data_IF_602717496212
#
_entry.id   IF_602717496212
#
_cell.length_a   1.000
_cell.length_b   1.000
_cell.length_c   1.000
_cell.angle_alpha   90.00
_cell.angle_beta   90.00
_cell.angle_gamma   90.00
#
_symmetry.space_group_name_H-M   'P 1'
#
loop_
_entity.id
_entity.type
_entity.pdbx_description
1 polymer ?
#
# COMPACT_ATOMS: atom_id res chain seq x y z
N UNK A 1 -4.04 16.08 39.23
CA UNK A 1 -4.00 16.36 40.69
C UNK A 1 -4.50 18.19 40.76
N UNK A 2 -4.36 18.52 39.59
CA UNK A 2 -4.29 20.20 39.88
C UNK A 2 -6.00 20.35 38.95
N UNK A 3 -6.76 21.46 39.36
CA UNK A 3 -8.15 22.29 38.77
C UNK A 3 -8.09 22.28 37.19
N UNK A 4 -8.61 22.74 36.54
CA UNK A 4 -8.73 23.50 35.34
C UNK A 4 -8.04 24.64 35.32
N UNK A 5 -8.10 25.25 35.80
CA UNK A 5 -8.11 26.82 36.26
C UNK A 5 -6.73 27.37 36.65
N UNK A 6 -6.24 25.63 37.04
CA UNK A 6 -4.31 25.68 37.42
C UNK A 6 -3.55 25.11 36.24
N UNK A 7 -3.68 24.50 35.12
CA UNK A 7 -3.18 23.93 34.42
C UNK A 7 -2.31 25.07 33.42
N UNK A 8 -2.39 26.08 33.30
CA UNK A 8 -1.46 27.04 33.14
C UNK A 8 -0.76 27.50 33.75
N UNK A 9 -0.72 27.47 35.19
CA UNK A 9 0.42 27.96 36.03
C UNK A 9 0.82 26.43 36.35
N UNK A 10 0.60 25.06 36.06
CA UNK A 10 1.46 24.02 36.04
C UNK A 10 2.13 23.79 35.01
N UNK A 11 1.57 24.16 34.09
CA UNK A 11 2.65 24.45 32.45
C UNK A 11 3.61 25.30 32.30
N UNK A 12 3.03 26.43 33.21
CA UNK A 12 3.98 27.72 32.79
C UNK A 12 5.16 27.30 34.10
N UNK A 13 5.48 26.32 35.32
CA UNK A 13 6.22 26.04 35.73
C UNK A 13 7.47 24.87 34.77
N UNK A 14 6.31 23.65 34.17
CA UNK A 14 6.89 22.44 34.09
C UNK A 14 7.57 22.68 32.39
N UNK A 15 6.81 24.05 31.37
CA UNK A 15 7.00 23.85 30.57
C UNK A 15 6.54 22.85 29.44
N UNK A 16 6.77 22.83 27.85
CA UNK A 16 6.29 21.98 27.09
C UNK A 16 7.29 21.97 26.10
N UNK A 17 8.21 21.07 25.90
CA UNK A 17 8.80 20.32 24.75
C UNK A 17 8.57 20.53 23.67
N UNK A 18 6.81 20.17 23.22
CA UNK A 18 6.21 20.05 21.76
C UNK A 18 6.67 21.34 21.41
N UNK A 19 5.76 22.53 21.57
CA UNK A 19 5.70 23.89 21.63
C UNK A 19 6.83 24.57 22.15
N UNK A 20 8.24 23.97 22.76
CA UNK A 20 9.47 24.69 22.89
C UNK A 20 9.20 25.89 23.89
N UNK A 21 8.12 25.41 25.21
CA UNK A 21 7.66 26.38 26.03
C UNK A 21 9.00 26.41 27.05
N UNK A 22 9.92 26.62 27.97
CA UNK A 22 11.24 26.74 28.49
C UNK A 22 10.48 26.17 29.80
N UNK A 23 9.48 26.33 30.24
CA UNK A 23 9.50 26.38 32.07
C UNK A 23 10.45 26.61 32.79
N UNK A 24 10.60 26.34 34.00
CA UNK A 24 11.27 26.11 35.08
C UNK A 24 12.84 24.90 35.19
N UNK A 25 14.12 25.07 34.83
CA UNK A 25 14.88 24.24 34.93
C UNK A 25 14.23 23.24 35.91
N UNK A 26 14.47 21.85 36.02
CA UNK A 26 14.18 20.88 37.17
C UNK A 26 13.13 20.76 37.75
N UNK A 27 11.63 21.59 37.29
CA UNK A 27 10.67 21.50 38.19
C UNK A 27 9.49 20.48 36.31
N UNK A 28 9.58 19.74 36.91
CA UNK A 28 8.45 18.52 36.16
C UNK A 28 7.04 18.69 36.63
N UNK A 29 6.29 18.04 35.99
CA UNK A 29 4.71 18.44 35.93
C UNK A 29 4.05 17.70 37.59
N UNK A 30 5.50 16.85 37.92
CA UNK A 30 4.71 16.60 39.64
C UNK A 30 5.41 17.34 40.60
N UNK A 31 6.11 18.08 40.29
CA UNK A 31 6.28 18.87 41.51
C UNK A 31 5.79 20.73 40.85
N UNK A 32 5.51 20.59 39.70
CA UNK A 32 4.63 21.93 39.61
C UNK A 32 3.51 21.55 40.26
N UNK A 33 3.07 20.52 40.02
CA UNK A 33 1.36 20.24 40.71
C UNK A 33 1.64 20.67 41.90
N UNK A 34 2.38 20.05 42.65
CA UNK A 34 2.46 20.59 44.15
C UNK A 34 2.61 21.21 44.53
N UNK A 35 3.43 22.05 44.04
CA UNK A 35 3.67 23.48 44.15
C UNK A 35 2.32 24.06 44.46
N UNK A 36 1.70 24.34 43.00
CA UNK A 36 0.26 24.76 42.94
C UNK A 36 -0.91 24.24 43.71
N UNK A 37 -1.03 23.18 43.72
CA UNK A 37 -1.45 22.83 44.73
C UNK A 37 -1.42 23.76 45.98
N UNK A 38 0.05 24.05 46.38
CA UNK A 38 0.17 24.46 47.78
C UNK A 38 -0.03 26.23 48.22
N UNK A 39 0.18 26.62 47.15
CA UNK A 39 0.32 28.13 47.15
C UNK A 39 -0.92 28.70 46.41
N UNK A 40 -1.72 27.71 45.28
CA UNK A 40 -2.81 27.29 45.10
C UNK A 40 -2.74 28.80 43.12
N UNK A 41 -1.61 29.38 43.18
CA UNK A 41 -1.63 29.96 41.86
C UNK A 41 -0.23 30.72 41.24
N UNK A 42 0.28 30.69 40.29
CA UNK A 42 1.95 31.27 40.03
C UNK A 42 2.36 32.60 40.78
N UNK A 43 1.36 33.31 40.80
CA UNK A 43 1.57 34.77 41.30
C UNK A 43 2.12 34.52 42.66
N UNK A 44 1.13 33.92 43.62
CA UNK A 44 1.44 33.44 45.35
C UNK A 44 2.66 32.23 45.04
N UNK A 45 3.01 31.48 44.18
CA UNK A 45 4.45 31.08 44.67
C UNK A 45 5.19 31.92 44.47
N UNK A 46 5.39 32.53 43.24
CA UNK A 46 6.56 33.50 43.31
C UNK A 46 6.64 34.63 44.23
N UNK A 47 5.78 35.20 44.71
CA UNK A 47 5.74 35.93 46.21
C UNK A 47 6.01 35.19 47.45
N UNK A 48 5.77 34.17 47.60
CA UNK A 48 5.87 33.36 48.72
C UNK A 48 7.84 32.61 48.22
N UNK A 49 8.36 32.54 46.77
CA UNK A 49 9.14 31.36 46.61
C UNK A 49 10.17 31.30 47.88
N UNK A 50 10.52 32.56 48.79
CA UNK A 50 11.54 32.54 49.87
C UNK A 50 10.94 31.45 50.74
N UNK A 51 10.05 31.27 51.34
CA UNK A 51 9.53 30.49 51.97
C UNK A 51 9.41 28.49 51.45
N UNK A 52 9.96 28.49 50.37
CA UNK A 52 10.19 27.03 49.86
C UNK A 52 11.36 26.69 50.72
N UNK A 53 10.84 25.39 51.39
CA UNK A 53 11.99 24.52 52.12
C UNK A 53 13.53 23.68 52.02
N UNK A 54 12.53 23.49 50.47
CA UNK A 54 13.89 22.85 50.01
C UNK A 54 14.88 24.00 48.95
N UNK A 55 15.94 23.99 49.28
CA UNK A 55 17.09 24.81 49.11
C UNK A 55 17.27 25.37 47.51
N UNK A 56 17.44 24.02 46.78
CA UNK A 56 17.90 24.21 45.34
C UNK A 56 16.25 24.55 44.55
N UNK A 57 15.29 24.06 45.32
CA UNK A 57 13.68 24.87 44.36
C UNK A 57 13.37 26.11 44.54
N UNK A 58 14.23 25.86 45.75
CA UNK A 58 13.87 27.59 45.93
C UNK A 58 14.72 28.52 45.46
N UNK A 59 15.62 28.08 45.01
CA UNK A 59 16.99 28.95 44.49
C UNK A 59 16.48 29.31 42.63
N UNK A 60 16.32 28.22 42.48
CA UNK A 60 15.89 27.55 40.97
C UNK A 60 14.96 28.34 40.70
N UNK A 61 14.01 28.43 41.63
CA UNK A 61 12.29 29.30 41.26
C UNK A 61 12.74 30.60 40.85
N UNK A 62 13.71 31.41 42.67
CA UNK A 62 14.35 32.59 42.46
C UNK A 62 14.76 33.22 41.06
N UNK A 63 16.14 32.09 40.45
CA UNK A 63 16.78 32.36 39.37
C UNK A 63 16.22 32.34 38.08
N UNK A 64 14.77 31.81 38.11
CA UNK A 64 13.48 31.93 36.43
C UNK A 64 12.76 32.35 36.74
N UNK A 65 12.39 33.44 38.03
CA UNK A 65 11.11 33.95 37.44
C UNK A 65 10.36 34.45 36.22
N UNK A 66 11.31 35.24 35.40
CA UNK A 66 10.71 35.80 34.13
C UNK A 66 10.64 34.49 32.88
N UNK A 67 11.45 33.41 33.31
CA UNK A 67 11.10 32.04 32.66
C UNK A 67 9.97 31.59 32.72
N UNK A 68 9.69 31.16 34.08
CA UNK A 68 8.00 31.05 34.38
C UNK A 68 7.09 31.95 33.90
N UNK A 69 7.26 33.19 33.80
CA UNK A 69 6.17 34.42 33.68
C UNK A 69 6.11 34.65 31.42
N UNK A 70 7.51 34.13 31.47
CA UNK A 70 7.32 33.92 29.84
C UNK A 70 6.71 32.60 29.76
N UNK A 71 6.68 31.42 30.16
CA UNK A 71 6.14 30.24 29.92
C UNK A 71 4.82 30.58 29.97
N UNK A 72 3.97 31.44 30.68
CA UNK A 72 2.46 31.43 31.31
C UNK A 72 1.98 32.65 29.90
N UNK A 73 2.82 33.11 29.07
CA UNK A 73 2.22 33.65 28.51
C UNK A 73 1.74 33.06 27.15
N UNK A 74 3.51 31.74 26.95
CA UNK A 74 3.10 31.25 25.75
C UNK A 74 1.88 29.65 25.83
N UNK A 75 1.93 29.32 27.19
CA UNK A 75 0.74 28.35 27.47
C UNK A 75 -0.24 29.42 27.44
N UNK A 76 -0.73 30.42 27.63
CA UNK A 76 -1.75 30.73 27.54
C UNK A 76 -2.85 31.32 26.68
N UNK A 77 -4.14 30.34 26.42
CA UNK A 77 -4.85 30.09 25.07
C UNK A 77 -5.05 31.30 25.00
N UNK A 78 -5.60 31.55 23.50
CA UNK A 78 -6.24 32.89 23.43
C UNK A 78 -7.32 32.41 23.31
N UNK A 79 -8.54 33.52 23.94
CA UNK A 79 -10.15 33.08 24.20
C UNK A 79 -10.65 33.96 23.05
N UNK A 80 -10.15 34.93 22.41
CA UNK A 80 -10.79 36.34 21.75
C UNK A 80 -10.62 36.45 20.34
N UNK A 81 -10.64 34.95 19.71
CA UNK A 81 -9.97 34.41 18.50
C UNK A 81 -11.34 34.63 17.77
N UNK A 82 -11.39 36.16 16.91
CA UNK A 82 -12.37 36.28 15.94
C UNK A 82 -12.82 35.30 15.17
N UNK A 83 -14.25 34.39 15.80
CA UNK A 83 -15.15 33.28 15.08
C UNK A 83 -15.84 34.16 14.27
N UNK A 84 -16.10 33.83 12.97
CA UNK A 84 -16.99 33.97 11.98
C UNK A 84 -18.61 33.34 12.21
N UNK A 85 -18.34 32.00 12.43
CA UNK A 85 -19.60 31.38 12.59
C UNK A 85 -19.84 31.66 13.89
N UNK A 86 -21.67 31.17 14.23
CA UNK A 86 -21.91 31.10 15.12
C UNK A 86 -22.28 29.77 15.33
N UNK A 87 -22.52 29.15 17.30
CA UNK A 87 -22.07 28.39 17.64
C UNK A 87 -23.29 27.23 17.34
N UNK A 88 -24.54 27.61 16.72
CA UNK A 88 -25.58 26.92 15.91
C UNK A 88 -24.58 26.14 14.47
N UNK A 89 -23.95 26.77 13.83
CA UNK A 89 -23.52 26.01 12.71
C UNK A 89 -22.40 25.16 12.98
N UNK A 90 -22.17 24.48 14.21
CA UNK A 90 -21.21 23.63 14.58
C UNK A 90 -22.28 21.92 15.23
N UNK A 91 -23.64 22.56 14.49
CA UNK A 91 -24.41 21.74 15.29
C UNK A 91 -24.56 20.00 14.25
N UNK A 92 -24.08 18.85 14.58
CA UNK A 92 -23.83 18.13 13.69
C UNK A 92 -25.39 17.77 12.72
N UNK A 93 -24.93 18.22 11.14
CA UNK A 93 -26.31 18.06 10.24
C UNK A 93 -26.00 16.71 10.08
N UNK A 94 -27.26 16.07 8.95
CA UNK A 94 -27.27 14.78 8.52
C UNK A 94 -26.58 15.00 7.18
N UNK A 95 -25.67 13.53 7.38
CA UNK A 95 -24.90 13.25 6.26
C UNK A 95 -25.98 12.74 4.99
N UNK A 96 -24.95 14.05 4.41
CA UNK A 96 -25.72 13.68 2.73
C UNK A 96 -24.56 12.57 2.21
N UNK A 97 -25.21 11.35 2.03
CA UNK A 97 -24.42 10.19 1.94
C UNK A 97 -23.98 10.18 0.37
N UNK A 98 -24.70 10.72 -0.31
CA UNK A 98 -24.72 10.30 -1.75
C UNK A 98 -23.18 11.28 -1.99
N UNK A 99 -22.75 12.40 -1.29
CA UNK A 99 -21.83 13.51 -1.47
C UNK A 99 -20.59 12.39 -1.09
N UNK A 100 -20.68 11.92 0.20
CA UNK A 100 -20.21 11.14 0.75
C UNK A 100 -19.35 10.10 -0.11
N UNK A 101 -19.75 8.93 -0.26
CA UNK A 101 -19.87 8.05 -1.28
C UNK A 101 -18.83 8.63 -2.52
N UNK A 102 -19.81 9.22 -3.21
CA UNK A 102 -19.42 9.74 -4.48
C UNK A 102 -17.59 10.69 -4.51
N UNK A 103 -17.47 11.45 -3.19
CA UNK A 103 -16.01 11.67 -2.45
C UNK A 103 -14.94 10.43 -2.25
N UNK A 104 -15.69 9.25 -1.41
CA UNK A 104 -15.52 8.08 -1.57
C UNK A 104 -14.87 7.61 -3.02
N UNK A 105 -15.48 7.37 -3.55
CA UNK A 105 -15.21 6.67 -5.28
C UNK A 105 -14.38 7.55 -5.68
N UNK A 106 -14.07 9.07 -5.96
CA UNK A 106 -13.25 9.90 -6.20
C UNK A 106 -11.75 9.52 -6.18
N UNK A 107 -12.11 9.81 -4.62
CA UNK A 107 -10.45 9.37 -3.89
C UNK A 107 -10.03 7.78 -3.84
N UNK A 108 -10.66 6.79 -4.68
CA UNK A 108 -10.60 5.61 -4.26
C UNK A 108 -10.38 4.69 -2.75
N UNK A 109 -11.12 5.47 -2.29
CA UNK A 109 -11.44 5.11 -0.29
C UNK A 109 -12.23 3.75 -0.13
N UNK A 110 -12.14 2.49 -0.91
CA UNK A 110 -13.04 1.72 -1.09
C UNK A 110 -13.06 0.78 -0.04
N UNK A 111 -12.41 1.06 1.02
CA UNK A 111 -12.60 0.32 2.42
C UNK A 111 -13.60 0.96 3.23
N UNK A 112 -13.37 2.21 2.97
CA UNK A 112 -13.77 3.60 3.76
C UNK A 112 -15.55 3.97 3.36
N UNK A 113 -15.38 3.68 1.89
CA UNK A 113 -17.04 3.04 1.39
C UNK A 113 -17.62 2.58 1.78
N UNK A 114 -16.86 1.34 1.38
CA UNK A 114 -17.60 -0.09 2.30
C UNK A 114 -18.12 0.06 3.45
N UNK A 115 -17.33 0.39 4.46
CA UNK A 115 -18.15 1.03 5.60
C UNK A 115 -18.98 1.97 5.61
N UNK A 116 -18.98 3.42 5.02
CA UNK A 116 -19.90 4.07 5.03
C UNK A 116 -21.38 3.86 4.61
N UNK A 117 -21.08 2.66 3.35
CA UNK A 117 -22.12 2.01 2.90
C UNK A 117 -23.11 0.62 4.00
N UNK A 118 -22.08 0.04 4.94
CA UNK A 118 -22.75 -0.33 5.44
C UNK A 118 -23.46 0.07 7.06
N UNK A 119 -23.00 1.24 7.30
CA UNK A 119 -23.70 2.26 7.69
C UNK A 119 -24.79 2.62 7.99
N UNK A 120 -24.52 3.52 6.54
CA UNK A 120 -25.96 4.43 6.11
C UNK A 120 -26.82 4.20 5.17
N UNK A 121 -26.43 2.65 4.74
CA UNK A 121 -27.38 2.09 3.76
C UNK A 121 -26.83 2.26 2.41
N UNK A 122 -27.30 1.35 1.42
CA UNK A 122 -27.26 1.53 0.23
C UNK A 122 -28.20 2.72 -0.79
N UNK A 123 -28.35 3.70 -1.55
CA UNK A 123 -29.23 4.19 -2.20
C UNK A 123 -29.17 3.27 -3.29
N UNK A 124 -30.44 3.02 -3.29
CA UNK A 124 -31.11 2.32 -3.80
C UNK A 124 -30.85 2.26 -5.45
N UNK A 125 -30.85 3.99 -6.00
CA UNK A 125 -31.42 4.66 -7.23
C UNK A 125 -30.08 4.26 -8.36
N UNK A 126 -28.66 3.90 -7.67
CA UNK A 126 -27.74 3.95 -8.50
C UNK A 126 -26.80 2.50 -9.15
N UNK A 127 -27.51 1.53 -8.25
CA UNK A 127 -27.99 0.28 -8.96
C UNK A 127 -27.45 0.13 -10.77
N UNK A 128 -28.37 0.39 -11.56
CA UNK A 128 -28.28 0.19 -12.89
C UNK A 128 -26.91 1.39 -13.94
N UNK A 129 -26.15 2.00 -13.20
CA UNK A 129 -25.17 2.38 -13.91
C UNK A 129 -23.71 1.85 -13.78
N UNK A 130 -23.74 1.26 -13.39
CA UNK A 130 -22.27 -0.24 -13.35
C UNK A 130 -22.72 -1.21 -13.62
N UNK A 131 -23.89 -1.58 -14.25
CA UNK A 131 -24.11 -3.13 -14.48
C UNK A 131 -24.27 -2.40 -16.29
N UNK A 132 -24.00 -1.60 -17.08
CA UNK A 132 -23.60 -1.32 -18.26
C UNK A 132 -22.79 -1.59 -19.18
N UNK A 133 -21.37 -1.66 -18.39
CA UNK A 133 -19.95 -2.07 -18.81
C UNK A 133 -20.37 -3.54 -19.38
N UNK A 134 -20.75 -2.96 -20.42
CA UNK A 134 -20.24 -4.82 -21.76
C UNK A 134 -19.21 -5.58 -21.70
N UNK A 135 -19.01 -6.33 -20.54
CA UNK A 135 -17.57 -6.96 -20.52
C UNK A 135 -18.32 -7.98 -21.42
N UNK A 136 -17.80 -7.67 -22.98
CA UNK A 136 -17.29 -9.10 -23.79
C UNK A 136 -16.87 -10.29 -22.72
N UNK A 137 -17.34 -10.74 -22.42
CA UNK A 137 -17.07 -12.21 -21.67
C UNK A 137 -16.50 -12.95 -22.65
N UNK A 138 -14.90 -13.19 -22.84
CA UNK A 138 -14.36 -13.65 -23.73
C UNK A 138 -15.00 -15.35 -23.14
N UNK A 139 -15.36 -16.07 -24.26
CA UNK A 139 -15.62 -17.39 -24.22
C UNK A 139 -14.12 -18.23 -24.31
N UNK A 140 -13.93 -18.85 -23.31
CA UNK A 140 -12.16 -20.04 -23.61
C UNK A 140 -12.94 -20.83 -23.94
N UNK A 141 -12.31 -20.83 -25.02
CA UNK A 141 -12.69 -22.70 -25.41
C UNK A 141 -11.53 -23.82 -25.18
N UNK A 142 -10.89 -24.35 -24.34
CA UNK A 142 -10.22 -25.28 -23.80
C UNK A 142 -10.29 -25.97 -24.61
N UNK A 143 -10.91 -26.45 -26.00
CA UNK A 143 -10.79 -27.65 -27.08
C UNK A 143 -9.85 -26.96 -27.82
N UNK A 144 -9.31 -25.71 -27.70
CA UNK A 144 -8.46 -25.40 -28.94
C UNK A 144 -7.30 -24.90 -28.17
N UNK A 145 -6.65 -25.82 -26.93
CA UNK A 145 -5.57 -26.10 -26.51
C UNK A 145 -4.91 -27.19 -26.64
N UNK A 146 -3.70 -27.06 -27.56
CA UNK A 146 -3.04 -28.44 -28.02
C UNK A 146 -1.99 -28.79 -26.98
N UNK A 147 -1.94 -29.67 -26.34
CA UNK A 147 -0.64 -30.57 -25.76
C UNK A 147 0.25 -31.50 -26.35
N UNK A 148 1.29 -31.11 -26.82
CA UNK A 148 2.39 -31.08 -27.84
C UNK A 148 3.50 -32.44 -27.43
N UNK A 149 3.24 -33.40 -27.59
CA UNK A 149 3.14 -34.72 -27.30
C UNK A 149 4.61 -35.57 -28.39
N UNK A 150 4.54 -34.76 -29.39
CA UNK A 150 5.08 -35.12 -30.77
C UNK A 150 5.74 -34.37 -31.19
N UNK A 151 7.56 -34.32 -32.26
CA UNK A 151 8.00 -33.88 -33.20
C UNK A 151 7.45 -33.20 -34.04
N UNK A 152 6.48 -33.78 -34.63
CA UNK A 152 5.91 -33.02 -35.97
C UNK A 152 5.19 -31.99 -35.63
N UNK A 153 4.34 -32.26 -34.18
CA UNK A 153 3.69 -31.70 -33.54
C UNK A 153 4.16 -30.47 -32.79
N UNK A 154 5.44 -30.30 -32.23
CA UNK A 154 6.20 -29.44 -31.87
C UNK A 154 7.07 -28.70 -33.29
N UNK A 155 6.88 -28.89 -34.19
CA UNK A 155 7.58 -28.70 -35.56
C UNK A 155 6.68 -27.69 -36.27
N UNK A 156 5.38 -27.43 -36.20
CA UNK A 156 4.12 -27.09 -36.67
C UNK A 156 4.22 -25.94 -35.73
N UNK A 157 4.36 -25.91 -34.45
CA UNK A 157 4.03 -25.18 -33.96
C UNK A 157 5.68 -23.82 -33.48
N UNK A 158 6.45 -24.31 -33.48
CA UNK A 158 7.81 -23.68 -34.24
C UNK A 158 7.75 -22.88 -35.26
N UNK A 159 7.23 -23.41 -36.20
CA UNK A 159 6.86 -22.35 -37.42
C UNK A 159 5.89 -21.31 -37.18
N UNK A 160 4.59 -21.81 -36.65
CA UNK A 160 3.57 -20.80 -35.97
C UNK A 160 4.53 -19.76 -35.59
N UNK A 161 5.08 -19.95 -34.70
CA UNK A 161 5.38 -19.21 -33.52
C UNK A 161 6.49 -18.07 -34.20
N UNK A 162 7.75 -18.53 -34.94
CA UNK A 162 8.28 -18.03 -35.98
C UNK A 162 7.87 -16.64 -36.93
N UNK A 163 6.40 -16.73 -37.14
CA UNK A 163 6.04 -16.10 -38.08
C UNK A 163 5.19 -14.92 -37.31
N UNK A 164 5.51 -15.26 -35.89
CA UNK A 164 4.43 -13.90 -34.84
C UNK A 164 5.25 -12.95 -34.67
N UNK A 165 5.17 -11.63 -33.98
CA UNK A 165 6.07 -10.42 -33.69
C UNK A 165 6.15 -10.47 -32.02
N UNK A 166 5.14 -11.05 -31.25
CA UNK A 166 4.74 -11.29 -30.04
C UNK A 166 4.06 -12.50 -29.91
N UNK A 167 4.73 -12.71 -28.87
CA UNK A 167 3.85 -14.22 -28.07
C UNK A 167 3.92 -14.36 -26.83
N UNK A 168 2.62 -15.10 -25.96
CA UNK A 168 2.89 -15.13 -24.60
C UNK A 168 4.03 -16.58 -23.97
N UNK A 169 4.31 -16.31 -23.14
CA UNK A 169 5.22 -17.79 -22.47
C UNK A 169 5.22 -17.69 -21.10
N UNK A 170 5.03 -19.03 -20.81
CA UNK A 170 5.07 -19.51 -19.44
C UNK A 170 5.55 -20.87 -19.29
N UNK A 171 6.03 -20.94 -17.93
CA UNK A 171 7.06 -22.07 -17.58
C UNK A 171 6.50 -22.64 -15.89
N UNK A 172 6.07 -24.33 -16.24
CA UNK A 172 5.96 -25.02 -15.29
C UNK A 172 7.10 -25.25 -14.19
N UNK A 173 7.02 -25.50 -13.27
CA UNK A 173 8.23 -26.03 -12.59
C UNK A 173 7.92 -26.73 -11.14
N UNK A 174 8.96 -27.50 -10.98
CA UNK A 174 9.11 -28.48 -9.67
C UNK A 174 9.05 -27.56 -8.28
N UNK A 175 9.67 -26.56 -8.36
CA UNK A 175 9.27 -25.25 -6.67
C UNK A 175 9.11 -24.22 -7.06
N UNK A 176 8.38 -23.73 -6.25
CA UNK A 176 8.59 -22.03 -6.25
C UNK A 176 9.79 -20.89 -6.34
N UNK A 177 10.77 -22.22 -5.89
CA UNK A 177 12.62 -21.40 -5.73
C UNK A 177 12.98 -21.61 -7.73
N UNK A 178 13.19 -20.26 -7.89
CA UNK A 178 13.39 -20.77 -9.11
C UNK A 178 15.14 -20.95 -9.55
N UNK A 179 15.71 -20.95 -8.06
CA UNK A 179 17.28 -21.16 -8.62
C UNK A 179 17.65 -23.44 -8.09
N UNK A 180 16.11 -23.69 -7.61
CA UNK A 180 16.04 -25.37 -7.37
C UNK A 180 15.26 -25.53 -8.10
N UNK A 181 14.59 -25.00 -9.16
CA UNK A 181 13.28 -25.66 -9.88
C UNK A 181 13.73 -26.35 -11.07
N UNK A 182 13.01 -27.37 -11.28
CA UNK A 182 13.35 -28.34 -12.47
C UNK A 182 12.51 -27.45 -13.08
N UNK A 183 12.84 -27.41 -14.60
CA UNK A 183 11.62 -27.19 -15.65
C UNK A 183 10.97 -28.36 -16.29
N UNK A 184 9.33 -28.44 -15.99
CA UNK A 184 8.30 -29.55 -15.92
C UNK A 184 7.66 -29.47 -17.50
N UNK A 185 7.18 -27.81 -17.86
CA UNK A 185 6.63 -27.71 -19.09
C UNK A 185 6.77 -26.32 -19.27
N UNK A 186 6.48 -26.47 -20.51
CA UNK A 186 6.02 -24.57 -21.31
C UNK A 186 5.28 -24.89 -22.27
N UNK A 187 4.54 -23.66 -21.92
CA UNK A 187 3.04 -22.97 -22.65
C UNK A 187 3.58 -21.95 -23.98
N UNK A 188 3.14 -21.73 -24.64
CA UNK A 188 3.14 -20.85 -25.92
C UNK A 188 1.80 -20.22 -25.91
N UNK A 189 1.49 -19.51 -26.05
CA UNK A 189 0.54 -18.83 -27.04
C UNK A 189 0.26 -17.30 -27.58
N UNK A 190 0.18 -17.33 -29.20
CA UNK A 190 0.33 -16.03 -29.84
C UNK A 190 -1.23 -15.92 -30.48
N UNK A 191 -2.30 -16.21 -30.56
CA UNK A 191 -3.31 -15.45 -30.29
C UNK A 191 -4.34 -15.90 -28.58
N UNK A 192 -5.41 -14.94 -28.64
CA UNK A 192 -6.27 -15.29 -27.94
C UNK A 192 -7.07 -16.71 -28.05
N UNK A 193 -7.27 -18.10 -27.21
CA UNK A 193 -7.86 -19.37 -27.98
C UNK A 193 -6.53 -20.31 -28.87
N UNK A 194 -5.44 -19.66 -29.04
CA UNK A 194 -4.60 -20.22 -29.38
C UNK A 194 -3.46 -20.60 -28.95
N UNK A 195 -3.48 -21.91 -28.07
CA UNK A 195 -1.64 -22.36 -26.75
C UNK A 195 -1.63 -23.46 -27.44
N UNK A 196 -0.65 -24.05 -26.81
CA UNK A 196 0.02 -25.12 -26.50
C UNK A 196 0.53 -25.19 -25.30
N UNK A 197 0.69 -26.33 -24.92
CA UNK A 197 1.50 -26.79 -23.25
C UNK A 197 2.17 -27.96 -24.42
N UNK A 198 3.41 -27.75 -23.92
CA UNK A 198 4.79 -28.35 -24.60
C UNK A 198 4.86 -29.65 -22.61
N UNK A 199 4.84 -30.98 -22.24
CA UNK A 199 5.01 -31.63 -21.19
C UNK A 199 6.81 -32.00 -21.55
N UNK A 200 7.58 -31.77 -20.03
CA UNK A 200 8.90 -32.24 -20.20
C UNK A 200 9.42 -33.29 -19.56
N UNK A 201 8.64 -33.21 -18.04
CA UNK A 201 9.64 -34.09 -16.97
C UNK A 201 7.80 -34.20 -16.23
N UNK A 202 6.72 -34.47 -16.60
CA UNK A 202 5.63 -35.82 -16.23
C UNK A 202 5.42 -36.72 -16.19
N UNK A 203 5.84 -37.11 -14.66
CA UNK A 203 5.26 -38.40 -14.25
C UNK A 203 4.20 -39.56 -15.08
N UNK A 204 3.03 -38.60 -15.66
CA UNK A 204 2.03 -39.41 -16.36
C UNK A 204 1.89 -39.10 -17.52
N UNK A 205 2.75 -37.79 -18.02
CA UNK A 205 2.35 -37.96 -19.81
C UNK A 205 4.34 -38.19 -19.70
N UNK A 206 4.14 -38.62 -21.20
CA UNK A 206 5.35 -39.49 -22.20
C UNK A 206 5.21 -38.41 -22.87
N UNK A 207 6.02 -37.10 -22.79
CA UNK A 207 6.83 -36.18 -23.13
C UNK A 207 7.45 -36.10 -24.74
N UNK A 208 7.81 -34.96 -24.98
CA UNK A 208 9.39 -35.06 -25.61
C UNK A 208 10.45 -34.93 -24.53
N UNK A 209 11.81 -35.79 -25.33
CA UNK A 209 12.78 -35.30 -24.51
C UNK A 209 13.01 -34.19 -24.11
N UNK A 210 13.80 -33.57 -23.19
CA UNK A 210 13.80 -32.06 -22.59
C UNK A 210 14.48 -31.14 -23.40
N UNK A 211 16.13 -31.85 -23.76
CA UNK A 211 16.73 -31.49 -24.37
C UNK A 211 16.51 -31.58 -26.26
N UNK A 212 15.49 -31.97 -26.90
CA UNK A 212 15.12 -31.78 -28.26
C UNK A 212 14.32 -30.69 -28.14
N UNK A 213 13.48 -30.12 -26.92
CA UNK A 213 12.53 -29.24 -27.27
C UNK A 213 13.14 -27.69 -27.11
N UNK A 214 14.25 -27.93 -26.11
CA UNK A 214 14.92 -26.83 -25.52
C UNK A 214 15.75 -26.54 -26.78
N UNK A 215 16.32 -27.02 -27.48
CA UNK A 215 17.32 -26.87 -28.63
C UNK A 215 15.98 -25.86 -29.75
N UNK A 216 15.30 -26.79 -29.64
CA UNK A 216 14.12 -26.32 -30.95
C UNK A 216 13.34 -25.13 -30.74
N UNK A 217 13.24 -24.81 -29.15
CA UNK A 217 12.48 -23.59 -29.38
C UNK A 217 13.25 -22.45 -28.70
N UNK A 218 14.87 -22.59 -27.95
CA UNK A 218 15.45 -21.69 -27.74
C UNK A 218 15.97 -20.16 -29.20
N UNK A 219 15.96 -21.23 -30.47
CA UNK A 219 16.17 -19.62 -31.80
C UNK A 219 15.39 -18.53 -30.93
N UNK A 220 13.65 -19.41 -30.91
CA UNK A 220 12.27 -18.48 -30.92
C UNK A 220 12.14 -17.41 -29.98
N UNK A 221 13.16 -18.32 -28.44
CA UNK A 221 13.15 -17.62 -27.23
C UNK A 221 14.24 -16.63 -26.63
N UNK A 222 15.19 -16.57 -28.14
CA UNK A 222 16.19 -15.53 -28.16
C UNK A 222 16.15 -14.49 -29.78
N UNK A 223 15.34 -15.19 -30.05
CA UNK A 223 14.99 -14.01 -31.64
C UNK A 223 14.68 -12.35 -31.28
N UNK A 224 15.20 -11.78 -31.21
CA UNK A 224 14.99 -10.17 -30.96
C UNK A 224 13.62 -9.33 -31.81
N UNK A 225 13.11 -10.40 -32.91
CA UNK A 225 11.91 -9.58 -33.78
C UNK A 225 11.25 -10.43 -32.85
N UNK A 226 11.02 -11.53 -32.08
CA UNK A 226 9.64 -11.88 -31.47
C UNK A 226 9.34 -11.58 -30.19
N UNK A 227 8.69 -10.17 -29.74
CA UNK A 227 8.18 -9.63 -28.21
C UNK A 227 8.27 -11.20 -27.30
N UNK A 228 8.60 -11.68 -26.32
CA UNK A 228 8.02 -12.66 -25.45
C UNK A 228 7.05 -11.78 -24.13
N UNK A 229 5.82 -12.49 -24.04
CA UNK A 229 4.89 -11.42 -22.98
C UNK A 229 4.66 -12.54 -22.14
N UNK A 230 4.75 -12.15 -20.59
CA UNK A 230 4.69 -13.13 -19.71
C UNK A 230 4.32 -12.67 -17.87
N UNK A 231 3.70 -13.31 -17.07
CA UNK A 231 2.99 -12.56 -16.27
C UNK A 231 4.04 -13.29 -15.03
N UNK A 232 5.06 -11.88 -14.67
CA UNK A 232 6.07 -12.25 -13.53
C UNK A 232 6.91 -12.78 -14.32
N UNK A 233 7.15 -12.85 -15.52
CA UNK A 233 7.89 -13.27 -16.21
C UNK A 233 9.70 -13.49 -15.87
N UNK A 234 9.94 -12.60 -14.95
CA UNK A 234 11.68 -12.74 -14.09
C UNK A 234 11.25 -14.24 -14.07
N UNK A 235 10.11 -14.83 -13.24
CA UNK A 235 10.63 -16.10 -12.84
C UNK A 235 11.11 -17.16 -14.04
N UNK A 236 10.41 -17.07 -15.00
CA UNK A 236 10.30 -17.89 -16.51
C UNK A 236 12.22 -17.55 -16.79
N UNK A 237 12.36 -16.14 -16.67
CA UNK A 237 13.87 -15.56 -17.38
C UNK A 237 14.79 -16.48 -16.42
N UNK A 238 14.77 -17.16 -14.99
CA UNK A 238 15.29 -17.73 -14.54
C UNK A 238 15.38 -18.87 -14.74
N UNK A 239 13.98 -19.38 -14.58
CA UNK A 239 14.42 -20.92 -15.07
C UNK A 239 14.85 -21.26 -16.74
N UNK A 240 14.60 -20.38 -17.51
CA UNK A 240 15.50 -20.47 -19.03
C UNK A 240 16.82 -20.36 -18.68
N UNK A 241 17.15 -19.32 -18.34
CA UNK A 241 18.52 -18.95 -18.34
C UNK A 241 19.22 -20.44 -17.52
N UNK A 242 18.70 -21.08 -16.27
CA UNK A 242 19.55 -22.25 -15.97
C UNK A 242 19.33 -23.32 -17.66
N UNK A 243 18.72 -23.06 -17.79
CA UNK A 243 18.68 -24.53 -19.29
C UNK A 243 19.26 -23.46 -20.23
N UNK A 244 20.36 -22.66 -20.21
CA UNK A 244 21.13 -22.13 -21.33
C UNK A 244 20.27 -21.31 -22.27
N UNK A 245 18.80 -20.83 -21.86
CA UNK A 245 18.39 -20.23 -22.62
C UNK A 245 17.81 -18.24 -22.58
N UNK A 246 18.66 -17.46 -23.12
CA UNK A 246 18.73 -16.19 -22.92
C UNK A 246 16.87 -15.70 -23.80
N UNK A 247 16.18 -15.57 -22.51
CA UNK A 247 14.86 -14.91 -23.26
C UNK A 247 14.97 -13.40 -23.81
N UNK A 248 14.70 -12.72 -24.38
CA UNK A 248 14.92 -11.39 -24.92
C UNK A 248 14.01 -11.47 -26.26
N UNK A 249 13.10 -9.99 -26.67
CA UNK A 249 12.83 -9.18 -25.82
C UNK A 249 11.66 -9.63 -24.89
N UNK A 250 11.73 -9.45 -23.75
CA UNK A 250 10.54 -9.26 -22.74
C UNK A 250 9.41 -8.65 -22.57
N UNK A 251 8.40 -8.60 -22.38
CA UNK A 251 7.46 -7.86 -21.10
C UNK A 251 6.85 -8.31 -20.24
N UNK A 252 6.29 -8.13 -19.14
CA UNK A 252 5.85 -8.49 -18.05
C UNK A 252 4.66 -7.80 -17.83
N UNK A 253 3.58 -8.45 -17.96
CA UNK A 253 2.29 -8.06 -17.87
C UNK A 253 1.73 -7.55 -16.21
N UNK A 254 2.81 -8.32 -15.36
CA UNK A 254 2.08 -7.52 -13.72
C UNK A 254 3.37 -6.24 -13.35
N UNK A 255 4.29 -6.11 -14.28
CA UNK A 255 5.03 -4.66 -14.24
C UNK A 255 4.55 -3.65 -15.00
N UNK A 256 3.76 -4.18 -16.22
CA UNK A 256 3.28 -3.15 -17.10
C UNK A 256 1.59 -2.82 -16.28
N UNK A 257 0.92 -3.66 -15.23
CA UNK A 257 0.11 -2.85 -14.51
C UNK A 257 0.61 -2.23 -13.29
N UNK A 258 1.35 -2.99 -12.79
CA UNK A 258 1.78 -2.13 -11.35
C UNK A 258 1.83 -0.62 -11.39
N UNK A 259 2.50 -0.17 -12.95
CA UNK A 259 3.41 0.76 -13.34
C UNK A 259 2.24 1.76 -13.79
N UNK A 260 1.21 1.08 -14.06
CA UNK A 260 -0.52 1.99 -14.29
C UNK A 260 -1.14 2.23 -13.28
N UNK A 261 -1.23 1.54 -12.55
CA UNK A 261 -2.21 0.79 -11.48
C UNK A 261 -1.63 0.96 -9.83
N UNK A 262 -0.45 1.03 -9.91
CA UNK A 262 0.35 0.76 -8.70
C UNK A 262 -0.40 1.16 -7.28
N UNK A 263 -0.90 0.71 -6.31
CA UNK A 263 -1.90 0.51 -5.28
C UNK A 263 -3.17 0.35 -5.61
N UNK A 264 -4.15 0.27 -6.48
CA UNK A 264 -5.36 0.02 -6.84
C UNK A 264 -5.93 -1.22 -6.93
N UNK A 265 -4.60 -2.26 -7.36
CA UNK A 265 -5.39 -3.32 -7.60
C UNK A 265 -4.16 -4.80 -6.84
N UNK A 266 -4.56 -6.07 -7.11
CA UNK A 266 -3.90 -7.11 -7.08
C UNK A 266 -3.51 -7.30 -8.06
N UNK A 267 -1.85 -7.47 -8.26
CA UNK A 267 -1.15 -7.46 -10.27
C UNK A 267 -1.42 -8.88 -10.48
N UNK A 268 -1.60 -10.00 -9.62
CA UNK A 268 -1.62 -11.20 -10.07
C UNK A 268 -2.82 -11.47 -11.39
N UNK A 269 -2.36 -12.44 -12.11
CA UNK A 269 -3.35 -13.15 -13.40
C UNK A 269 -4.44 -13.06 -13.59
N UNK A 270 -4.92 -13.60 -12.27
CA UNK A 270 -6.57 -14.04 -11.93
C UNK A 270 -7.24 -12.69 -12.11
N UNK A 271 -6.41 -11.49 -11.13
CA UNK A 271 -7.23 -10.13 -11.11
C UNK A 271 -6.76 -9.32 -12.51
N UNK A 272 -5.86 -9.32 -13.32
CA UNK A 272 -5.77 -9.03 -14.49
C UNK A 272 -6.50 -9.33 -15.79
N UNK A 273 -7.11 -10.48 -15.38
CA UNK A 273 -7.67 -11.11 -16.92
C UNK A 273 -9.29 -11.04 -16.40
N UNK A 274 -9.81 -10.39 -15.29
CA UNK A 274 -11.41 -10.59 -14.77
C UNK A 274 -11.87 -8.80 -15.59
#
# INVERSE_FOLDING_TARGET
GVKPNQVVDVQSLAGDSSDNVPGVPGIGIKTASELINKYKTLDNLLKKANEIPQNKRRETLLANKDKALLSRQLVTLKDDVPIKDDLSSFALKEVQTEKLYDFLREMEFNKLLSRAISFYGENQNKKNEVNNLKINKFTINVKDYESITSENALDKWIKILNEQSVIAVDTETSSLDPLDADLVGISFSYAPNKACYIPLAHKSIKGLKKEIVLKKIKPILEDSRIKKVGQNIKFDFLILSQNNIEINPIEDTMLISYTLDAGTNRHNLDTLSE
#
